data_IF_736328738731
#
_entry.id   IF_736328738731
#
_cell.length_a   1.000
_cell.length_b   1.000
_cell.length_c   1.000
_cell.angle_alpha   90.00
_cell.angle_beta   90.00
_cell.angle_gamma   90.00
#
_symmetry.space_group_name_H-M   'P 1'
#
loop_
_entity.id
_entity.type
_entity.pdbx_description
1 polymer ?
#
# COMPACT_ATOMS: atom_id res chain seq x y z
N UNK A 1 40.41 26.57 7.60
CA UNK A 1 40.95 25.38 8.85
C UNK A 1 39.42 24.43 9.36
N UNK A 2 39.97 22.80 8.93
CA UNK A 2 39.33 21.94 8.87
C UNK A 2 38.51 22.53 10.33
N UNK A 3 37.38 22.75 10.34
CA UNK A 3 36.51 22.64 11.55
C UNK A 3 36.20 20.93 11.69
N UNK A 4 36.95 20.49 12.91
CA UNK A 4 36.30 19.32 13.32
C UNK A 4 34.61 18.54 13.47
N UNK A 5 34.20 18.29 12.59
CA UNK A 5 32.43 18.14 12.57
C UNK A 5 31.93 17.19 13.91
N UNK A 6 32.83 16.24 14.01
CA UNK A 6 32.66 15.51 14.92
C UNK A 6 32.51 15.68 16.22
N UNK A 7 30.92 15.93 16.79
CA UNK A 7 30.86 16.29 17.73
C UNK A 7 30.88 15.34 18.51
N UNK A 8 31.64 14.96 19.90
CA UNK A 8 31.37 13.68 21.17
C UNK A 8 30.12 14.28 21.99
N UNK A 9 29.49 13.19 22.69
CA UNK A 9 27.92 13.56 22.83
C UNK A 9 28.42 14.67 24.45
N UNK A 10 27.57 15.26 24.93
CA UNK A 10 27.78 16.21 25.76
C UNK A 10 27.25 15.61 27.03
N UNK A 11 28.19 15.85 27.96
CA UNK A 11 27.94 14.75 29.69
C UNK A 11 28.37 13.36 29.90
N UNK A 12 27.23 12.61 30.22
CA UNK A 12 27.12 11.13 31.03
C UNK A 12 26.90 10.31 29.93
N UNK A 13 26.88 11.03 28.57
CA UNK A 13 26.25 9.80 27.47
C UNK A 13 27.29 9.32 26.92
N UNK A 14 27.57 7.82 26.87
CA UNK A 14 29.07 7.11 25.76
C UNK A 14 28.59 7.46 24.38
N UNK A 15 29.81 7.64 23.75
CA UNK A 15 29.61 7.16 22.22
C UNK A 15 29.68 6.27 21.84
N UNK A 16 29.05 5.49 20.74
CA UNK A 16 28.34 4.50 20.50
C UNK A 16 29.06 4.41 18.87
N UNK A 17 29.36 3.01 18.10
CA UNK A 17 29.70 2.56 16.40
C UNK A 17 28.31 3.34 15.96
N UNK A 18 27.05 3.44 15.76
CA UNK A 18 26.44 3.40 15.79
C UNK A 18 26.25 5.06 15.37
N UNK A 19 26.75 5.99 16.57
CA UNK A 19 26.38 7.32 16.35
C UNK A 19 27.79 8.09 15.15
N UNK A 20 28.87 7.17 15.33
CA UNK A 20 30.03 7.71 14.61
C UNK A 20 29.79 7.50 12.90
N UNK A 21 28.88 6.18 12.39
CA UNK A 21 28.41 5.40 11.10
C UNK A 21 27.65 6.80 10.92
N UNK A 22 26.86 7.11 11.55
CA UNK A 22 25.44 7.91 11.64
C UNK A 22 26.26 9.35 11.02
N UNK A 23 26.96 10.16 11.77
CA UNK A 23 27.71 10.94 11.40
C UNK A 23 28.82 10.97 10.05
N UNK A 24 29.43 9.63 9.97
CA UNK A 24 30.10 9.45 8.51
C UNK A 24 29.10 9.61 7.36
N UNK A 25 27.86 8.48 7.63
CA UNK A 25 26.89 9.10 6.42
C UNK A 25 25.85 10.01 6.33
N UNK A 26 26.36 11.08 7.15
CA UNK A 26 25.28 12.34 7.68
C UNK A 26 26.77 13.53 6.15
N UNK A 27 28.33 12.56 6.36
CA UNK A 27 29.04 13.22 5.07
C UNK A 27 28.96 12.75 3.99
N UNK A 28 28.69 12.07 4.00
CA UNK A 28 28.46 10.65 2.54
C UNK A 28 27.11 11.34 1.12
N UNK A 29 26.74 12.18 2.06
CA UNK A 29 25.45 12.61 0.94
C UNK A 29 26.14 13.04 -0.88
N UNK A 30 25.37 12.22 -1.54
CA UNK A 30 26.17 12.93 -3.02
C UNK A 30 26.00 14.09 -3.28
N UNK A 31 27.46 14.43 -3.77
CA UNK A 31 27.33 16.30 -4.43
C UNK A 31 26.13 16.45 -5.57
N UNK A 32 25.43 17.56 -5.04
CA UNK A 32 24.14 17.92 -5.56
C UNK A 32 22.70 16.76 -5.78
N UNK A 33 22.89 16.10 -4.33
CA UNK A 33 21.96 15.46 -4.18
C UNK A 33 20.94 16.14 -3.33
N UNK A 34 19.47 16.02 -4.25
CA UNK A 34 18.23 16.83 -4.15
C UNK A 34 17.16 15.90 -3.29
N UNK A 35 16.31 16.19 -2.44
CA UNK A 35 15.39 15.53 -2.27
C UNK A 35 14.43 16.06 -1.38
N UNK A 36 13.04 15.83 -1.76
CA UNK A 36 12.03 16.21 -1.14
C UNK A 36 11.65 15.77 0.27
N UNK A 37 11.92 16.52 1.40
CA UNK A 37 11.64 16.43 3.12
C UNK A 37 10.53 15.56 2.98
N UNK A 38 9.36 15.88 2.74
CA UNK A 38 7.87 15.23 3.30
C UNK A 38 7.85 13.94 2.05
N UNK A 39 8.48 13.63 1.53
CA UNK A 39 8.29 12.48 0.48
C UNK A 39 9.90 11.61 1.05
N UNK A 40 10.97 11.76 1.83
CA UNK A 40 11.78 11.01 2.09
C UNK A 40 11.06 10.57 3.64
N UNK A 41 10.07 11.73 4.12
CA UNK A 41 9.33 11.68 5.60
C UNK A 41 8.37 10.47 5.62
N UNK A 42 7.90 10.12 4.11
CA UNK A 42 6.83 9.42 4.06
C UNK A 42 7.41 7.93 3.71
N UNK A 43 8.40 8.02 3.43
CA UNK A 43 9.28 6.42 3.13
C UNK A 43 9.73 5.82 4.22
N UNK A 44 10.07 6.86 5.10
CA UNK A 44 10.64 6.39 6.56
C UNK A 44 9.63 5.84 7.13
N UNK A 45 8.15 6.97 7.31
CA UNK A 45 7.26 6.33 8.07
C UNK A 45 6.46 4.91 7.71
N UNK A 46 6.91 4.76 6.27
CA UNK A 46 6.34 3.29 5.79
C UNK A 46 7.35 2.74 6.02
N UNK A 47 8.42 2.85 6.34
CA UNK A 47 9.96 1.43 6.74
C UNK A 47 10.04 1.55 8.21
N UNK A 48 8.75 2.28 8.82
CA UNK A 48 9.57 2.79 10.45
C UNK A 48 9.76 1.49 11.19
N UNK A 49 8.78 0.22 11.08
CA UNK A 49 9.57 -0.76 11.91
C UNK A 49 10.46 -1.24 11.03
N UNK A 50 11.00 -1.28 10.39
CA UNK A 50 12.46 -1.74 9.41
C UNK A 50 13.51 -0.93 10.21
N UNK A 51 12.86 0.34 10.06
CA UNK A 51 14.16 1.33 10.92
C UNK A 51 14.15 0.98 12.31
N UNK A 52 13.46 0.47 13.17
CA UNK A 52 13.16 0.25 14.71
C UNK A 52 12.73 1.89 15.57
N UNK A 53 12.37 2.89 13.89
CA UNK A 53 11.35 3.93 14.72
C UNK A 53 10.37 4.36 14.94
N UNK A 54 9.99 4.38 16.42
CA UNK A 54 8.86 4.53 16.96
C UNK A 54 7.68 5.59 16.36
N UNK A 55 6.69 5.40 16.62
CA UNK A 55 5.57 6.54 15.84
C UNK A 55 5.84 7.75 16.89
N UNK A 56 6.02 8.19 18.14
CA UNK A 56 6.42 9.05 18.86
C UNK A 56 7.62 9.87 18.43
N UNK A 57 8.53 8.65 17.93
CA UNK A 57 9.84 9.60 17.37
C UNK A 57 9.75 10.07 16.47
N UNK A 58 8.84 9.47 15.43
CA UNK A 58 8.58 9.81 13.85
C UNK A 58 7.65 11.58 14.18
N UNK A 59 7.01 11.35 15.21
CA UNK A 59 6.02 12.56 15.05
C UNK A 59 7.20 13.84 15.69
N UNK A 60 8.20 13.48 16.66
CA UNK A 60 8.95 14.14 16.31
C UNK A 60 10.27 14.67 15.52
N UNK A 61 10.40 13.79 14.66
CA UNK A 61 10.76 13.82 13.34
C UNK A 61 10.41 14.80 12.25
N UNK A 62 8.70 14.61 12.33
CA UNK A 62 7.99 15.41 11.51
C UNK A 62 7.85 17.03 12.00
N UNK A 63 7.98 16.85 13.84
CA UNK A 63 8.25 18.38 14.39
C UNK A 63 9.73 18.96 13.93
N UNK A 64 10.69 18.36 13.74
CA UNK A 64 11.85 18.50 13.24
C UNK A 64 12.30 19.29 12.01
N UNK A 65 11.87 18.41 11.07
CA UNK A 65 11.81 18.98 10.03
C UNK A 65 10.82 20.16 9.36
N UNK A 66 9.68 20.20 9.68
CA UNK A 66 8.99 21.67 10.39
C UNK A 66 9.65 23.13 10.44
N UNK A 67 10.92 22.81 11.12
CA UNK A 67 11.58 23.78 11.78
C UNK A 67 12.73 24.33 10.48
N UNK A 68 13.31 23.31 9.40
CA UNK A 68 13.61 23.63 7.78
C UNK A 68 12.69 24.48 7.24
N UNK A 69 12.71 25.68 6.48
CA UNK A 69 12.00 26.33 5.61
C UNK A 69 11.81 26.12 4.66
N UNK A 70 12.92 25.67 3.98
CA UNK A 70 12.86 24.99 2.21
C UNK A 70 12.20 23.28 2.49
N UNK A 71 11.79 23.12 1.68
CA UNK A 71 10.81 21.77 1.07
C UNK A 71 12.12 20.42 0.35
N UNK A 72 13.32 21.44 -0.05
CA UNK A 72 14.03 20.44 -0.84
C UNK A 72 15.55 20.47 0.34
N UNK A 73 15.89 19.27 0.65
CA UNK A 73 16.82 19.36 1.33
C UNK A 73 17.87 18.79 0.09
N UNK A 74 19.58 19.99 0.19
CA UNK A 74 20.32 19.44 -0.91
C UNK A 74 21.49 19.13 -0.14
N UNK A 75 22.14 18.12 -0.62
CA UNK A 75 23.68 17.36 0.17
C UNK A 75 24.69 17.90 0.79
N UNK A 76 24.86 18.85 0.12
CA UNK A 76 25.74 20.44 0.83
C UNK A 76 25.37 21.69 1.29
N UNK A 77 24.16 21.30 1.58
CA UNK A 77 23.65 22.30 2.78
C UNK A 77 23.57 21.54 3.98
N UNK A 78 23.92 22.49 5.15
CA UNK A 78 24.04 22.55 6.37
C UNK A 78 22.55 22.28 7.06
N UNK A 79 22.63 21.39 7.17
CA UNK A 79 20.78 21.14 7.60
C UNK A 79 20.66 20.79 9.14
N UNK A 80 21.10 21.53 9.57
CA UNK A 80 20.93 21.90 10.85
C UNK A 80 19.89 22.47 11.63
N UNK A 81 18.96 22.13 12.50
CA UNK A 81 18.16 22.60 12.92
C UNK A 81 18.04 22.72 14.98
N UNK A 82 17.85 23.75 15.10
CA UNK A 82 17.98 24.27 16.78
C UNK A 82 16.79 24.28 17.37
N UNK A 83 15.27 23.54 17.62
CA UNK A 83 14.68 24.27 17.98
C UNK A 83 14.48 23.87 19.82
N UNK A 84 13.97 24.78 20.60
CA UNK A 84 13.96 24.75 22.02
C UNK A 84 13.22 23.36 22.31
N UNK A 85 13.21 22.87 23.30
CA UNK A 85 12.53 21.80 23.81
C UNK A 85 11.22 22.03 23.99
N UNK A 86 10.42 23.29 24.38
CA UNK A 86 9.13 23.83 23.98
C UNK A 86 8.81 23.79 23.05
N UNK A 87 9.13 24.44 22.27
CA UNK A 87 8.92 24.26 20.23
C UNK A 87 8.72 22.94 19.98
N UNK A 88 9.92 22.21 20.09
CA UNK A 88 9.89 20.93 19.85
C UNK A 88 8.41 19.95 20.38
N UNK A 89 8.13 20.14 21.56
CA UNK A 89 7.11 20.02 22.49
C UNK A 89 5.89 20.30 21.77
N UNK A 90 5.66 21.43 21.66
CA UNK A 90 4.22 21.91 20.63
C UNK A 90 4.11 21.40 19.62
N UNK A 91 5.16 21.08 19.14
CA UNK A 91 4.55 21.06 17.38
C UNK A 91 4.40 19.20 17.80
N UNK A 92 5.31 18.43 18.53
CA UNK A 92 4.94 17.04 18.51
C UNK A 92 3.93 16.41 19.81
N UNK A 93 2.89 17.20 19.38
CA UNK A 93 1.30 16.61 20.25
C UNK A 93 1.62 16.54 21.79
N UNK A 94 2.42 17.64 22.32
CA UNK A 94 2.30 18.12 23.31
C UNK A 94 2.88 17.00 24.56
N UNK A 95 3.94 16.05 24.16
CA UNK A 95 4.42 14.88 24.86
C UNK A 95 5.56 15.53 25.99
N UNK A 96 5.69 15.06 27.23
CA UNK A 96 6.32 15.30 28.32
C UNK A 96 7.84 15.08 27.91
N UNK A 97 8.58 16.48 28.50
CA UNK A 97 10.09 16.25 28.80
C UNK A 97 10.39 15.30 28.66
N UNK A 98 10.39 14.20 29.31
CA UNK A 98 10.95 12.81 29.84
C UNK A 98 10.85 12.11 28.68
N UNK A 99 9.31 11.80 27.92
CA UNK A 99 9.21 11.17 26.65
C UNK A 99 10.01 12.00 25.60
N UNK A 100 9.71 13.56 25.34
CA UNK A 100 10.82 13.64 24.02
C UNK A 100 12.19 13.16 24.58
N UNK A 101 12.95 13.45 25.29
CA UNK A 101 14.44 13.08 25.60
C UNK A 101 14.53 11.45 24.86
N UNK A 102 13.68 10.27 25.48
CA UNK A 102 13.52 8.97 25.31
C UNK A 102 13.75 9.23 23.49
N UNK A 103 12.82 9.65 23.23
CA UNK A 103 11.98 9.22 21.42
C UNK A 103 13.57 10.24 20.96
N UNK A 104 13.52 11.35 21.05
CA UNK A 104 14.92 11.51 20.34
C UNK A 104 16.45 10.76 20.58
N UNK A 105 16.23 9.61 21.69
CA UNK A 105 17.73 8.84 21.51
C UNK A 105 16.93 7.79 20.83
N UNK A 106 15.98 7.49 20.54
CA UNK A 106 15.41 6.24 19.49
C UNK A 106 15.92 6.92 17.79
N UNK A 107 15.69 8.43 17.67
CA UNK A 107 15.54 8.83 16.32
C UNK A 107 17.52 8.72 15.87
N UNK A 108 18.37 8.95 16.84
CA UNK A 108 19.46 8.90 17.19
C UNK A 108 20.13 7.73 16.87
N UNK A 109 19.41 6.63 17.67
CA UNK A 109 19.95 4.64 17.42
C UNK A 109 19.31 4.81 16.07
N UNK A 110 18.79 5.45 15.67
CA UNK A 110 18.03 5.00 14.23
C UNK A 110 19.01 5.42 12.87
N UNK A 111 19.56 6.10 13.41
CA UNK A 111 20.41 6.81 12.41
C UNK A 111 19.81 7.78 11.64
N UNK A 112 18.41 8.22 12.29
CA UNK A 112 17.72 9.16 11.07
C UNK A 112 18.30 10.59 11.42
N UNK A 113 18.45 10.75 12.67
CA UNK A 113 19.19 12.44 12.87
C UNK A 113 20.39 12.32 13.55
N UNK A 114 21.40 12.90 13.73
CA UNK A 114 22.58 13.62 14.15
C UNK A 114 22.71 14.46 15.35
N UNK A 115 23.01 14.23 16.14
CA UNK A 115 23.00 15.11 17.46
C UNK A 115 24.77 15.88 17.78
N UNK A 116 24.24 17.30 16.87
CA UNK A 116 25.87 18.07 17.32
C UNK A 116 25.27 19.50 18.93
N UNK A 117 25.74 18.30 19.89
CA UNK A 117 25.78 18.91 21.42
C UNK A 117 26.95 20.20 21.42
N UNK A 118 26.79 21.50 22.16
CA UNK A 118 27.44 22.24 22.25
C UNK A 118 28.28 21.85 23.60
N UNK A 119 29.75 22.19 23.82
CA UNK A 119 30.08 22.45 25.21
C UNK A 119 29.71 22.83 26.38
N UNK A 120 28.03 23.60 26.30
CA UNK A 120 27.82 24.01 27.42
C UNK A 120 26.04 23.12 27.41
N UNK A 121 25.85 22.11 26.55
CA UNK A 121 24.61 21.86 26.91
C UNK A 121 23.73 22.27 26.20
N UNK A 122 24.02 23.80 25.43
CA UNK A 122 22.75 24.35 24.98
C UNK A 122 22.83 24.15 22.96
N UNK A 123 21.70 24.16 22.54
CA UNK A 123 21.41 24.06 21.73
C UNK A 123 21.03 25.50 21.10
N UNK A 124 22.33 26.23 19.88
CA UNK A 124 22.41 27.88 19.43
C UNK A 124 23.26 27.35 18.35
N UNK A 125 23.29 28.66 17.36
CA UNK A 125 23.90 28.85 16.41
C UNK A 125 24.62 30.16 16.52
N UNK A 126 26.02 30.08 16.47
CA UNK A 126 26.89 31.23 16.18
C UNK A 126 26.96 31.94 14.95
N UNK A 127 26.62 33.32 14.85
CA UNK A 127 27.00 34.29 13.77
C UNK A 127 28.24 34.26 13.52
N UNK A 128 28.87 34.27 12.31
CA UNK A 128 30.46 35.24 12.57
C UNK A 128 30.29 36.36 12.32
N UNK A 129 31.51 36.65 12.24
CA UNK A 129 31.72 38.38 11.52
C UNK A 129 30.25 38.99 10.59
N UNK A 130 30.30 38.52 9.55
CA UNK A 130 30.16 38.15 8.47
C UNK A 130 28.32 37.95 8.66
N UNK A 131 27.58 37.70 9.82
CA UNK A 131 26.27 37.06 9.90
C UNK A 131 25.95 36.29 9.43
N UNK A 132 26.45 35.24 8.89
CA UNK A 132 26.73 33.91 8.04
C UNK A 132 26.74 33.05 9.34
N UNK A 133 26.07 32.27 9.26
CA UNK A 133 25.97 30.69 10.48
C UNK A 133 27.71 30.00 10.84
N UNK A 134 28.21 30.33 11.35
CA UNK A 134 29.66 30.00 11.50
C UNK A 134 29.62 28.24 12.27
N UNK A 135 28.91 28.50 12.82
CA UNK A 135 28.83 27.09 13.42
C UNK A 135 27.27 26.95 14.27
N UNK A 136 26.49 25.42 14.15
CA UNK A 136 25.75 25.52 14.74
C UNK A 136 25.20 24.41 15.47
N UNK A 137 24.84 24.53 16.83
CA UNK A 137 24.87 23.28 17.67
C UNK A 137 23.05 23.02 17.80
N UNK A 138 22.46 21.76 17.65
CA UNK A 138 21.81 21.49 17.42
C UNK A 138 21.22 19.86 16.65
N UNK A 139 20.60 19.16 15.90
CA UNK A 139 20.02 18.41 15.30
C UNK A 139 20.04 18.48 13.91
N UNK A 140 20.95 17.33 13.57
CA UNK A 140 21.68 17.70 11.69
C UNK A 140 21.00 16.63 11.09
N UNK A 141 20.39 16.95 9.88
CA UNK A 141 19.06 16.12 9.41
C UNK A 141 19.98 15.59 8.25
N UNK A 142 21.51 15.39 7.71
CA UNK A 142 21.90 15.36 6.93
C UNK A 142 21.99 13.44 6.59
N UNK A 143 21.54 13.12 7.78
CA UNK A 143 21.30 11.27 7.45
C UNK A 143 20.11 11.14 6.22
N UNK A 144 19.12 11.83 6.72
CA UNK A 144 17.55 11.86 5.76
C UNK A 144 18.38 11.92 4.25
N UNK A 145 18.83 12.93 3.74
CA UNK A 145 19.62 12.87 2.15
C UNK A 145 20.44 12.12 2.04
N UNK A 146 21.22 11.44 3.10
CA UNK A 146 22.18 10.52 2.23
C UNK A 146 21.38 9.12 2.29
N UNK A 147 20.79 9.03 2.75
CA UNK A 147 19.90 7.62 2.75
C UNK A 147 18.34 7.53 2.58
N UNK A 148 18.25 8.50 1.71
CA UNK A 148 16.79 8.95 0.88
C UNK A 148 16.75 7.34 -0.01
N UNK A 149 17.68 7.14 -0.86
CA UNK A 149 16.82 6.00 -1.43
C UNK A 149 17.08 4.63 -0.76
N UNK A 150 17.98 4.61 0.29
CA UNK A 150 17.56 3.41 1.19
C UNK A 150 16.20 3.40 1.58
N UNK A 151 15.92 4.86 2.38
CA UNK A 151 14.22 4.75 2.74
C UNK A 151 13.49 4.45 1.94
N UNK A 152 13.84 4.97 0.58
CA UNK A 152 12.65 4.73 -0.67
C UNK A 152 12.72 2.86 -0.69
N UNK A 153 13.34 2.07 -1.08
CA UNK A 153 13.58 1.15 -0.98
C UNK A 153 13.14 0.06 0.15
N UNK A 154 13.43 0.30 1.52
CA UNK A 154 12.80 -0.10 2.43
C UNK A 154 11.08 -0.10 2.54
N UNK A 155 10.61 1.63 2.12
CA UNK A 155 9.39 1.38 1.93
C UNK A 155 8.81 0.84 0.60
N UNK A 156 9.56 0.79 -0.33
CA UNK A 156 8.90 0.14 -1.49
C UNK A 156 8.93 -1.61 -1.07
N UNK A 157 9.74 -2.12 -0.28
CA UNK A 157 9.37 -3.41 0.02
C UNK A 157 8.47 -3.86 0.80
N UNK A 158 8.58 -2.74 2.02
CA UNK A 158 6.88 -3.11 3.00
C UNK A 158 5.65 -2.63 2.17
N UNK A 159 5.75 -1.64 1.02
CA UNK A 159 4.65 -1.69 0.29
C UNK A 159 4.05 -2.76 -0.73
N UNK A 160 5.15 -3.32 -0.98
CA UNK A 160 4.93 -4.73 -1.79
C UNK A 160 4.59 -5.71 -0.92
N UNK A 161 5.44 -6.30 0.04
CA UNK A 161 4.62 -6.79 1.00
C UNK A 161 3.22 -6.71 1.54
N UNK A 162 2.64 -5.84 1.81
CA UNK A 162 1.25 -5.22 2.12
C UNK A 162 0.68 -5.74 1.14
N UNK A 163 0.76 -5.48 -0.12
CA UNK A 163 -0.31 -5.44 -1.37
C UNK A 163 -0.21 -7.08 -1.72
N UNK A 164 0.81 -7.42 -1.39
CA UNK A 164 0.78 -9.43 -1.80
C UNK A 164 0.06 -9.62 -0.63
N UNK A 165 -0.07 -9.51 0.60
CA UNK A 165 -0.47 -10.36 1.49
C UNK A 165 -2.02 -9.81 1.12
N UNK A 166 -2.66 -8.55 1.17
CA UNK A 166 -3.57 -8.12 0.60
C UNK A 166 -4.35 -9.09 -0.41
N UNK A 167 -4.04 -9.53 -1.30
CA UNK A 167 -4.09 -10.15 -2.42
C UNK A 167 -4.13 -11.59 -2.49
N UNK A 168 -3.52 -12.06 -1.46
CA UNK A 168 -3.45 -13.81 -0.72
C UNK A 168 -5.32 -13.71 0.25
N UNK A 169 -4.83 -12.14 0.67
CA UNK A 169 -6.29 -12.70 1.73
C UNK A 169 -7.49 -12.47 0.93
N UNK A 170 -7.59 -11.27 0.28
CA UNK A 170 -8.60 -11.60 -0.67
C UNK A 170 -9.17 -12.79 -1.59
N UNK A 171 -7.98 -13.59 -2.31
CA UNK A 171 -7.95 -14.68 -2.86
C UNK A 171 -8.88 -15.88 -1.97
N UNK A 172 -8.42 -15.61 -0.49
CA UNK A 172 -8.39 -16.76 0.25
C UNK A 172 -10.16 -16.73 0.53
N UNK A 173 -10.13 -14.99 0.85
CA UNK A 173 -11.85 -14.98 1.29
C UNK A 173 -13.16 -14.72 0.09
N UNK A 174 -12.55 -15.33 -1.44
CA UNK A 174 -13.55 -15.29 -2.63
C UNK A 174 -13.26 -16.84 -2.67
N UNK A 175 -12.24 -17.85 -2.93
CA UNK A 175 -11.98 -19.13 -2.45
C UNK A 175 -12.89 -19.84 -1.57
N UNK A 176 -13.02 -19.25 -0.19
CA UNK A 176 -13.81 -20.59 1.04
C UNK A 176 -15.23 -20.13 0.24
N UNK A 177 -15.88 -18.50 -0.11
CA UNK A 177 -17.13 -18.50 -0.61
C UNK A 177 -17.45 -19.18 -1.63
N UNK A 178 -16.65 -18.93 -2.64
CA UNK A 178 -17.14 -20.02 -3.62
C UNK A 178 -17.59 -21.34 -3.53
N UNK A 179 -15.77 -22.53 -2.86
CA UNK A 179 -15.94 -23.59 -2.28
C UNK A 179 -17.34 -23.81 -1.67
N UNK A 180 -17.71 -22.90 -0.72
CA UNK A 180 -19.05 -22.98 0.37
C UNK A 180 -20.40 -22.98 -0.76
N UNK A 181 -20.18 -22.37 -1.70
CA UNK A 181 -21.60 -22.16 -2.13
C UNK A 181 -21.34 -23.65 -3.64
N UNK A 182 -20.36 -23.77 -3.71
CA UNK A 182 -20.25 -25.08 -4.91
C UNK A 182 -20.86 -26.35 -4.17
N UNK A 183 -20.59 -26.26 -2.62
CA UNK A 183 -21.01 -27.45 -2.05
C UNK A 183 -22.53 -27.57 -1.92
N UNK A 184 -22.75 -26.71 -1.84
CA UNK A 184 -24.43 -26.12 -1.49
C UNK A 184 -25.10 -26.35 -2.41
N UNK A 185 -24.78 -26.06 -3.96
CA UNK A 185 -25.55 -26.66 -4.76
C UNK A 185 -25.20 -28.03 -5.56
N UNK A 186 -23.82 -28.18 -5.51
CA UNK A 186 -23.70 -29.77 -5.67
C UNK A 186 -24.88 -30.22 -4.48
N UNK A 187 -25.24 -30.05 -3.41
CA UNK A 187 -26.27 -30.88 -2.56
C UNK A 187 -27.73 -31.04 -3.43
N UNK A 188 -28.16 -29.44 -3.41
CA UNK A 188 -29.41 -29.13 -4.14
C UNK A 188 -29.34 -29.68 -5.36
N UNK A 189 -28.51 -29.74 -6.18
CA UNK A 189 -29.27 -30.11 -7.70
C UNK A 189 -28.76 -31.73 -7.65
N UNK A 190 -28.31 -32.00 -6.56
CA UNK A 190 -28.31 -33.82 -6.14
C UNK A 190 -27.01 -34.56 -7.45
N UNK A 191 -26.03 -33.74 -7.65
CA UNK A 191 -24.60 -33.65 -8.11
C UNK A 191 -23.97 -35.38 -7.68
N UNK A 192 -23.87 -36.25 -8.57
CA UNK A 192 -23.42 -37.42 -7.57
C UNK A 192 -21.90 -36.81 -7.40
N UNK A 193 -21.60 -37.05 -5.87
CA UNK A 193 -20.60 -36.88 -5.54
C UNK A 193 -20.58 -36.61 -3.71
N UNK A 194 -18.81 -37.07 -3.56
CA UNK A 194 -18.89 -37.24 -2.16
C UNK A 194 -19.01 -35.98 -1.72
N UNK A 195 -19.92 -34.93 -1.52
CA UNK A 195 -20.14 -33.74 -1.00
C UNK A 195 -19.31 -34.01 0.54
N UNK A 196 -20.29 -34.97 1.24
CA UNK A 196 -20.02 -34.60 3.14
C UNK A 196 -18.03 -34.66 3.33
N UNK A 197 -17.55 -35.75 2.49
CA UNK A 197 -15.86 -36.06 2.51
C UNK A 197 -15.39 -34.35 2.30
N UNK A 198 -15.78 -33.83 0.81
CA UNK A 198 -15.12 -32.51 0.70
C UNK A 198 -15.57 -31.45 1.63
N UNK A 199 -16.73 -31.41 2.31
CA UNK A 199 -17.04 -30.20 3.26
C UNK A 199 -16.21 -30.55 4.75
N UNK A 200 -15.69 -31.71 5.04
CA UNK A 200 -15.18 -31.94 6.10
C UNK A 200 -13.39 -31.30 5.67
N UNK A 201 -13.05 -31.99 4.38
CA UNK A 201 -11.57 -31.26 4.19
C UNK A 201 -11.45 -29.57 3.86
N UNK A 202 -12.77 -29.30 3.41
CA UNK A 202 -12.74 -27.83 3.25
C UNK A 202 -12.62 -27.13 4.77
N UNK A 203 -13.27 -27.63 6.21
CA UNK A 203 -13.43 -27.29 7.47
C UNK A 203 -12.12 -27.77 7.99
N UNK A 204 -11.46 -29.13 7.54
CA UNK A 204 -9.90 -29.44 7.85
C UNK A 204 -8.76 -28.26 8.05
N UNK A 205 -8.93 -27.90 6.83
CA UNK A 205 -8.10 -26.63 5.60
C UNK A 205 -8.07 -25.26 6.66
N UNK A 206 -9.67 -24.86 6.90
CA UNK A 206 -10.04 -23.58 7.12
C UNK A 206 -9.65 -23.50 9.20
N UNK A 207 -9.74 -24.61 9.22
CA UNK A 207 -9.34 -24.54 11.25
C UNK A 207 -8.21 -24.23 11.23
N UNK A 208 -7.30 -24.34 10.06
CA UNK A 208 -5.79 -24.20 10.62
C UNK A 208 -5.26 -22.64 10.34
N UNK A 209 -6.61 -22.28 10.19
CA UNK A 209 -5.81 -20.33 9.64
C UNK A 209 -5.96 -19.37 11.25
N UNK A 210 -4.82 -18.90 11.07
CA UNK A 210 -4.51 -18.76 13.08
C UNK A 210 -5.54 -17.34 12.50
N UNK A 211 -5.51 -16.17 13.66
CA UNK A 211 -5.99 -15.01 13.39
C UNK A 211 -5.65 -14.23 13.04
N UNK A 212 -4.18 -13.79 12.77
CA UNK A 212 -2.72 -13.50 12.63
C UNK A 212 -1.46 -14.40 11.73
N UNK A 213 -1.58 -14.31 10.59
CA UNK A 213 -0.94 -15.45 10.04
C UNK A 213 0.68 -14.14 8.65
N UNK A 214 1.93 -14.90 8.96
CA UNK A 214 2.45 -14.02 8.23
C UNK A 214 1.86 -14.76 6.36
N UNK A 215 2.47 -13.88 5.44
CA UNK A 215 2.07 -14.06 3.93
C UNK A 215 2.15 -15.77 3.81
N UNK A 216 3.20 -16.22 4.09
CA UNK A 216 3.63 -17.32 3.92
C UNK A 216 2.74 -18.51 4.02
N UNK A 217 1.96 -18.59 5.27
CA UNK A 217 1.26 -19.71 5.67
C UNK A 217 -0.47 -18.96 5.16
N UNK A 218 -0.26 -17.91 5.02
CA UNK A 218 -1.70 -17.75 3.92
C UNK A 218 -1.88 -18.15 2.52
N UNK A 219 -0.12 -18.03 1.62
CA UNK A 219 -0.27 -18.73 0.85
C UNK A 219 -0.60 -19.95 0.53
N UNK A 220 0.08 -20.53 1.59
CA UNK A 220 0.19 -22.10 1.47
C UNK A 220 -1.34 -22.80 1.75
N UNK A 221 -2.16 -22.34 2.67
CA UNK A 221 -3.55 -21.97 2.86
C UNK A 221 -4.56 -21.81 1.95
N UNK A 222 -4.13 -20.89 1.09
CA UNK A 222 -4.59 -20.43 0.03
C UNK A 222 -4.64 -21.73 -1.34
N UNK A 223 -3.17 -21.93 -1.56
CA UNK A 223 -3.09 -23.19 -2.95
C UNK A 223 -3.55 -24.18 -2.05
N UNK A 224 -3.67 -24.76 -0.93
CA UNK A 224 -5.04 -26.13 -0.61
C UNK A 224 -6.54 -25.98 -1.06
N UNK A 225 -7.06 -24.09 -0.77
CA UNK A 225 -8.29 -24.34 -0.80
C UNK A 225 -8.35 -24.05 -2.55
N UNK A 226 -7.39 -23.87 -3.16
CA UNK A 226 -7.80 -23.45 -5.10
C UNK A 226 -7.69 -25.14 -5.17
N UNK A 227 -6.45 -26.15 -4.93
CA UNK A 227 -6.87 -27.31 -5.41
C UNK A 227 -7.82 -28.04 -5.33
N UNK A 228 -9.00 -27.66 -4.08
CA UNK A 228 -10.03 -28.26 -3.44
C UNK A 228 -11.16 -27.76 -4.16
N UNK A 229 -10.91 -26.69 -4.43
CA UNK A 229 -12.04 -25.78 -5.79
C UNK A 229 -11.94 -25.86 -6.94
N UNK A 230 -10.30 -26.34 -7.49
CA UNK A 230 -10.59 -27.44 -9.09
C UNK A 230 -11.49 -28.65 -8.93
N UNK A 231 -10.88 -29.47 -7.56
CA UNK A 231 -11.72 -30.71 -7.53
C UNK A 231 -13.14 -30.53 -7.74
N UNK A 232 -13.50 -29.16 -7.18
CA UNK A 232 -14.71 -29.58 -6.62
C UNK A 232 -15.75 -28.93 -8.12
N UNK A 233 -15.19 -27.79 -8.78
CA UNK A 233 -15.50 -27.45 -9.69
C UNK A 233 -15.63 -28.50 -11.08
N UNK A 234 -14.58 -29.20 -11.33
CA UNK A 234 -14.26 -29.92 -12.16
C UNK A 234 -15.30 -31.66 -12.52
N UNK A 235 -16.16 -31.66 -11.11
CA UNK A 235 -16.81 -32.48 -10.76
C UNK A 235 -18.59 -31.90 -11.16
N UNK A 236 -18.61 -30.37 -10.56
CA UNK A 236 -19.72 -29.90 -10.99
C UNK A 236 -19.84 -29.49 -12.67
N UNK A 237 -18.65 -28.89 -13.24
CA UNK A 237 -18.57 -29.04 -14.55
C UNK A 237 -18.97 -30.59 -15.79
N UNK A 238 -18.12 -31.74 -15.17
CA UNK A 238 -18.48 -32.83 -15.58
C UNK A 238 -19.96 -33.45 -16.10
N UNK A 239 -20.42 -32.77 -14.67
CA UNK A 239 -21.82 -33.82 -14.53
C UNK A 239 -22.79 -32.20 -15.61
N UNK A 240 -22.70 -31.21 -15.72
CA UNK A 240 -23.53 -30.18 -16.84
C UNK A 240 -23.22 -30.63 -17.72
N UNK A 241 -21.82 -31.15 -18.59
CA UNK A 241 -21.54 -31.59 -19.87
C UNK A 241 -22.44 -32.77 -19.88
N UNK A 242 -22.64 -33.72 -18.92
CA UNK A 242 -23.22 -35.04 -19.03
C UNK A 242 -24.34 -35.01 -18.86
N UNK A 243 -24.92 -34.21 -19.04
CA UNK A 243 -26.23 -33.52 -18.91
C UNK A 243 -26.58 -33.13 -20.00
N UNK A 244 -26.21 -32.24 -20.60
CA UNK A 244 -25.91 -31.36 -22.16
C UNK A 244 -25.90 -32.58 -23.30
N UNK A 245 -25.04 -33.89 -23.28
CA UNK A 245 -24.97 -34.80 -24.13
C UNK A 245 -25.83 -35.71 -23.96
N UNK A 246 -26.58 -36.27 -23.04
CA UNK A 246 -27.98 -36.87 -22.78
C UNK A 246 -29.27 -36.39 -22.95
N UNK A 247 -29.34 -35.28 -23.07
CA UNK A 247 -30.17 -33.98 -23.80
C UNK A 247 -30.02 -33.94 -25.66
N UNK A 248 -29.03 -34.63 -25.53
CA UNK A 248 -28.51 -34.21 -27.16
C UNK A 248 -29.46 -35.47 -27.86
N UNK A 249 -28.95 -36.70 -27.24
CA UNK A 249 -29.22 -37.86 -28.01
C UNK A 249 -30.47 -38.38 -28.37
N UNK A 250 -31.64 -37.95 -27.71
CA UNK A 250 -33.05 -38.21 -27.70
C UNK A 250 -33.82 -37.15 -28.80
N UNK A 251 -33.18 -36.70 -30.08
CA UNK A 251 -33.84 -36.05 -31.29
C UNK A 251 -34.20 -37.84 -32.06
N UNK A 252 -34.49 -38.24 -31.75
CA UNK A 252 -35.49 -39.35 -32.47
C UNK A 252 -36.10 -38.21 -33.84
N UNK A 253 -35.74 -37.88 -34.25
CA UNK A 253 -36.38 -37.32 -35.74
C UNK A 253 -37.52 -38.34 -36.18
N UNK A 254 -38.54 -38.36 -35.92
CA UNK A 254 -39.52 -39.48 -36.52
C UNK A 254 -39.48 -38.96 -38.39
N UNK A 255 -38.66 -39.71 -39.08
CA UNK A 255 -39.24 -39.37 -40.46
C UNK A 255 -40.40 -38.77 -41.37
N UNK A 256 -40.45 -38.05 -41.09
CA UNK A 256 -41.69 -37.41 -41.65
C UNK A 256 -41.83 -37.80 -43.25
N UNK A 257 -42.10 -38.52 -43.15
CA UNK A 257 -42.57 -38.85 -45.08
C UNK A 257 -43.63 -37.85 -45.52
N UNK A 258 -43.47 -36.86 -46.33
CA UNK A 258 -44.49 -35.94 -46.81
C UNK A 258 -44.10 -36.62 -48.53
N UNK A 259 -45.34 -37.64 -48.61
CA UNK A 259 -45.74 -37.44 -49.85
C UNK A 259 -46.70 -36.91 -50.16
N UNK A 260 -46.91 -35.21 -50.45
CA UNK A 260 -47.57 -34.74 -51.09
C UNK A 260 -47.37 -33.93 -52.97
N UNK A 261 -47.79 -34.52 -53.90
CA UNK A 261 -47.89 -33.82 -54.92
C UNK A 261 -48.13 -32.21 -55.47
N UNK A 262 -47.17 -31.94 -56.52
CA UNK A 262 -46.90 -30.49 -56.58
C UNK A 262 -48.58 -30.04 -57.15
N UNK A 263 -48.20 -28.42 -56.63
CA UNK A 263 -48.81 -27.56 -57.76
C UNK A 263 -48.38 -26.11 -57.64
N UNK A 264 -48.43 -25.54 -58.71
CA UNK A 264 -47.70 -24.48 -59.35
C UNK A 264 -48.85 -23.37 -59.15
N UNK A 265 -49.04 -22.41 -58.36
CA UNK A 265 -49.44 -20.79 -58.98
C UNK A 265 -48.84 -19.36 -58.70
N UNK A 266 -47.92 -18.87 -59.37
CA UNK A 266 -47.65 -17.10 -59.57
C UNK A 266 -48.53 -16.48 -59.34
N UNK A 267 -47.83 -14.97 -58.41
CA UNK A 267 -48.29 -13.95 -58.67
C UNK A 267 -46.82 -13.09 -58.22
N UNK A 268 -46.46 -12.01 -58.81
CA UNK A 268 -45.87 -11.39 -58.91
C UNK A 268 -46.26 -9.92 -58.13
N UNK A 269 -45.57 -8.61 -58.15
CA UNK A 269 -45.38 -7.32 -57.41
C UNK A 269 -46.03 -6.64 -56.40
N UNK A 270 -45.01 -5.78 -55.80
CA UNK A 270 -44.24 -4.74 -56.84
C UNK A 270 -43.41 -3.81 -55.56
N UNK A 271 -42.54 -3.25 -56.12
CA UNK A 271 -41.19 -3.36 -55.71
C UNK A 271 -41.46 -1.12 -55.16
N UNK A 272 -40.68 -0.89 -54.16
CA UNK A 272 -40.80 0.46 -53.14
C UNK A 272 -39.80 0.57 -52.27
N UNK A 273 -38.56 1.04 -53.14
CA UNK A 273 -37.16 1.49 -52.15
C UNK A 273 -37.53 2.94 -52.03
N UNK A 274 -36.76 3.55 -50.66
CA UNK A 274 -35.78 4.42 -50.53
C UNK A 274 -35.88 4.61 -48.96
N UNK A 275 -33.97 4.50 -49.01
CA UNK A 275 -33.09 4.89 -47.69
C UNK A 275 -33.65 6.94 -48.14
N UNK A 276 -33.36 7.82 -47.22
CA UNK A 276 -31.42 7.93 -46.32
C UNK A 276 -32.22 8.99 -45.44
N UNK A 277 -32.00 8.71 -44.19
CA UNK A 277 -31.08 10.24 -43.06
C UNK A 277 -31.35 11.41 -43.00
N UNK A 278 -30.67 11.48 -41.93
CA UNK A 278 -30.57 12.93 -41.22
C UNK A 278 -31.78 13.90 -41.33
N UNK A 279 -31.51 14.76 -40.30
CA UNK A 279 -31.02 15.20 -38.91
C UNK A 279 -31.50 16.66 -38.69
N UNK A 280 -31.95 16.83 -37.68
CA UNK A 280 -31.50 18.67 -36.38
C UNK A 280 -32.48 18.00 -34.97
N UNK A 281 -31.56 19.09 -34.32
CA UNK A 281 -31.55 19.13 -32.90
C UNK A 281 -33.02 20.22 -32.59
N UNK A 282 -33.47 19.98 -31.36
CA UNK A 282 -34.21 20.78 -30.87
C UNK A 282 -34.01 20.92 -29.54
N UNK A 283 -32.56 21.58 -28.39
CA UNK A 283 -32.97 21.53 -27.07
C UNK A 283 -34.56 22.24 -26.54
N UNK A 284 -35.04 21.53 -25.58
CA UNK A 284 -36.02 22.50 -24.98
C UNK A 284 -35.36 22.76 -23.39
N UNK A 285 -34.86 23.89 -23.20
CA UNK A 285 -34.54 24.60 -21.64
C UNK A 285 -35.87 24.59 -20.78
N UNK A 286 -35.56 24.64 -19.40
CA UNK A 286 -35.91 24.21 -18.47
C UNK A 286 -35.85 25.20 -16.77
N UNK A 287 -35.91 25.97 -17.24
CA UNK A 287 -36.19 26.72 -16.04
C UNK A 287 -36.74 26.65 -14.96
N UNK A 288 -36.37 26.09 -13.77
CA UNK A 288 -37.13 25.67 -12.27
C UNK A 288 -36.32 26.77 -11.78
N UNK A 289 -37.23 27.83 -11.21
CA UNK A 289 -36.49 29.17 -10.20
C UNK A 289 -36.79 28.63 -8.79
N UNK A 290 -36.29 28.67 -8.02
CA UNK A 290 -36.19 28.61 -6.60
C UNK A 290 -36.88 29.67 -6.08
N UNK A 291 -37.61 29.47 -4.78
CA UNK A 291 -37.93 30.60 -3.83
C UNK A 291 -37.08 30.34 -2.17
N UNK A 292 -35.89 31.71 -2.26
CA UNK A 292 -35.59 31.66 -0.74
C UNK A 292 -36.68 32.21 -0.08
N UNK A 293 -36.86 31.82 1.02
CA UNK A 293 -37.69 32.86 2.40
C UNK A 293 -36.68 32.05 3.31
N UNK A 294 -36.66 33.59 4.32
CA UNK A 294 -36.27 33.97 5.57
C UNK A 294 -34.28 33.15 6.36
#
# INVERSE_FOLDING_TARGET
MQTHTVTTPFGRRSMTLGMIASQVTAQTAPEGATVHKWHVFRDIKEARMALGATDRALAILDALLSFHPETAFYGDSALIVWPSNEQLIGRANGMSPATLRRHLANLVDCGLVVRRDSPNGKRYARKGQGGEIEQAYGFDLSPIVARAVEFKELAEAVRAEKKAYKVVKERLTICRRDIAKMIETGIEEGVPGNWGTVHVEYQAIISRLPRTAPRQVLEEVAAELDDLWTQIRDVLESFVKSQNLNANESQTERHIQNSNTESKTESERGLGIKREASGSAGETDNLRSLPKRE
#
